data_IF_476332481300
#
_entry.id   IF_476332481300
#
_cell.length_a   1.000
_cell.length_b   1.000
_cell.length_c   1.000
_cell.angle_alpha   90.00
_cell.angle_beta   90.00
_cell.angle_gamma   90.00
#
_symmetry.space_group_name_H-M   'P 1'
#
loop_
_entity.id
_entity.type
_entity.pdbx_description
1 polymer ?
#
# COMPACT_ATOMS: atom_id res chain seq x y z
N UNK A 1 -3.71 6.48 -26.37
CA UNK A 1 -4.65 7.49 -26.80
C UNK A 1 -6.09 8.01 -26.07
N UNK A 2 -6.65 7.69 -25.46
CA UNK A 2 -7.98 7.66 -24.58
C UNK A 2 -7.20 8.79 -23.36
N UNK A 3 -6.60 7.98 -22.97
CA UNK A 3 -5.81 8.91 -21.72
C UNK A 3 -5.19 10.08 -21.93
N UNK A 4 -4.50 10.07 -23.01
CA UNK A 4 -4.08 11.35 -23.67
C UNK A 4 -5.19 12.59 -23.86
N UNK A 5 -6.43 11.41 -24.57
CA UNK A 5 -7.35 12.58 -24.94
C UNK A 5 -8.46 13.64 -23.65
N UNK A 6 -8.72 12.47 -22.95
CA UNK A 6 -9.03 12.66 -21.25
C UNK A 6 -8.06 13.79 -20.48
N UNK A 7 -6.98 13.59 -21.04
CA UNK A 7 -5.96 15.17 -19.95
C UNK A 7 -5.88 16.10 -20.59
N UNK A 8 -6.61 16.51 -21.93
CA UNK A 8 -6.26 18.11 -22.61
C UNK A 8 -6.89 18.83 -21.96
N UNK A 9 -6.30 19.84 -21.76
CA UNK A 9 -4.97 20.56 -23.02
C UNK A 9 -3.61 19.91 -22.23
N UNK A 10 -3.69 19.30 -20.87
CA UNK A 10 -2.29 19.32 -20.10
C UNK A 10 -1.56 17.80 -21.40
N UNK A 11 -0.25 18.09 -21.12
CA UNK A 11 0.72 17.02 -21.73
C UNK A 11 1.05 15.64 -21.18
N UNK A 12 0.77 14.61 -21.32
CA UNK A 12 0.86 13.41 -21.00
C UNK A 12 0.16 12.73 -19.99
N UNK A 13 0.32 12.10 -19.35
CA UNK A 13 -0.69 11.17 -18.17
C UNK A 13 0.09 10.57 -16.81
N UNK A 14 -0.57 9.89 -15.91
CA UNK A 14 -0.29 9.20 -15.29
C UNK A 14 0.81 8.57 -15.02
N UNK A 15 2.27 8.89 -14.48
CA UNK A 15 3.82 8.03 -14.07
C UNK A 15 4.75 9.51 -14.63
N UNK A 16 4.03 10.40 -15.49
CA UNK A 16 4.61 11.33 -16.29
C UNK A 16 4.31 12.43 -15.12
N UNK A 17 6.20 13.11 -15.24
CA UNK A 17 5.79 14.43 -13.72
C UNK A 17 5.61 15.88 -15.01
N UNK A 18 4.56 15.61 -16.27
CA UNK A 18 3.77 16.84 -16.59
C UNK A 18 3.12 16.81 -15.87
N UNK A 19 1.92 17.91 -16.23
CA UNK A 19 0.40 18.58 -15.85
C UNK A 19 -0.12 17.87 -15.68
N UNK A 20 0.18 16.79 -17.31
CA UNK A 20 -1.12 15.54 -17.21
C UNK A 20 -1.11 14.69 -16.02
N UNK A 21 0.35 14.45 -15.71
CA UNK A 21 0.48 13.70 -14.83
C UNK A 21 0.26 13.82 -13.51
N UNK A 22 0.08 15.24 -13.35
CA UNK A 22 0.46 15.69 -11.69
C UNK A 22 -0.79 16.79 -11.22
N UNK A 23 -1.62 17.14 -12.42
CA UNK A 23 -2.66 18.52 -11.73
C UNK A 23 -3.87 17.32 -12.44
N UNK A 24 -5.10 17.04 -10.84
CA UNK A 24 -6.23 16.61 -11.23
C UNK A 24 -7.43 18.04 -10.81
N UNK A 25 -8.13 17.87 -11.29
CA UNK A 25 -9.31 18.66 -10.64
C UNK A 25 -9.99 18.64 -9.91
N UNK A 26 -9.50 19.21 -8.83
CA UNK A 26 -9.91 19.69 -7.15
C UNK A 26 -10.87 20.70 -7.44
N UNK A 27 -11.81 20.07 -6.30
CA UNK A 27 -13.49 20.90 -5.89
C UNK A 27 -13.37 20.80 -4.34
N UNK A 28 -13.75 22.39 -3.91
CA UNK A 28 -14.25 22.32 -2.43
C UNK A 28 -15.64 22.67 -2.54
N UNK A 29 -16.33 22.19 -1.48
CA UNK A 29 -18.12 22.56 -1.57
C UNK A 29 -18.10 22.32 0.06
N UNK A 30 -18.23 23.98 0.05
CA UNK A 30 -18.30 24.08 1.92
C UNK A 30 -19.14 25.89 2.19
N UNK A 31 -20.62 25.20 1.64
CA UNK A 31 -21.66 26.30 1.38
C UNK A 31 -21.60 27.53 2.85
N UNK A 32 -21.04 27.08 4.13
CA UNK A 32 -20.88 28.00 5.37
C UNK A 32 -19.57 28.48 5.31
N UNK A 33 -18.75 27.88 4.83
CA UNK A 33 -17.17 28.49 4.86
C UNK A 33 -16.85 29.24 3.89
N UNK A 34 -17.11 29.11 2.60
CA UNK A 34 -16.74 29.47 1.22
C UNK A 34 -17.28 30.58 0.99
N UNK A 35 -17.28 31.63 1.02
CA UNK A 35 -18.44 33.25 -0.19
C UNK A 35 -18.51 33.26 -1.49
N UNK A 36 -17.14 32.67 -2.20
CA UNK A 36 -17.15 32.73 -3.09
C UNK A 36 -17.28 31.25 -4.07
N UNK A 37 -18.88 31.07 -4.05
CA UNK A 37 -19.13 29.77 -4.52
C UNK A 37 -18.63 30.20 -6.71
N UNK A 38 -18.73 28.98 -7.06
CA UNK A 38 -18.64 28.94 -8.63
C UNK A 38 -17.88 29.14 -9.10
N UNK A 39 -16.47 29.69 -8.34
CA UNK A 39 -15.33 30.54 -8.78
C UNK A 39 -14.32 29.49 -8.99
N UNK A 40 -13.44 29.83 -9.87
CA UNK A 40 -12.21 29.49 -10.19
C UNK A 40 -10.95 29.95 -9.17
N UNK A 41 -10.44 28.93 -8.45
CA UNK A 41 -9.57 29.32 -7.54
C UNK A 41 -7.32 29.14 -8.47
N UNK A 42 -6.93 30.28 -8.42
CA UNK A 42 -6.03 29.72 -9.40
C UNK A 42 -4.27 29.72 -9.00
N UNK A 43 -4.84 29.25 -7.42
CA UNK A 43 -3.59 29.50 -6.61
C UNK A 43 -2.91 27.81 -6.51
N UNK A 44 -1.63 27.44 -6.27
CA UNK A 44 -1.43 26.34 -6.12
C UNK A 44 -1.45 25.29 -4.87
N UNK A 45 -2.31 24.43 -5.29
CA UNK A 45 -2.23 23.65 -4.15
C UNK A 45 -2.06 21.71 -4.34
N UNK A 46 -1.46 21.33 -3.55
CA UNK A 46 -1.16 19.71 -3.52
C UNK A 46 -2.19 18.80 -2.55
N UNK A 47 -1.83 17.33 -2.98
CA UNK A 47 -2.56 16.64 -2.06
C UNK A 47 -1.72 16.79 -0.44
N UNK A 48 -1.30 17.02 -0.08
CA UNK A 48 -0.61 16.80 0.41
C UNK A 48 -1.36 18.29 2.05
N UNK A 49 -1.92 19.26 0.99
CA UNK A 49 -2.42 20.61 1.60
C UNK A 49 -3.72 19.83 2.18
N UNK A 50 -4.58 19.02 1.72
CA UNK A 50 -5.73 18.92 2.24
C UNK A 50 -5.85 18.44 3.71
N UNK A 51 -5.11 17.70 3.90
CA UNK A 51 -5.21 17.34 5.77
C UNK A 51 -5.52 18.93 6.66
N UNK A 52 -4.02 19.58 6.52
CA UNK A 52 -3.92 20.87 7.14
C UNK A 52 -4.97 21.63 6.77
N UNK A 53 -5.48 22.22 5.72
CA UNK A 53 -6.65 22.82 5.23
C UNK A 53 -7.64 22.48 6.14
N UNK A 54 -8.21 21.17 6.42
CA UNK A 54 -9.53 20.77 6.66
C UNK A 54 -8.94 20.72 8.31
N UNK A 55 -8.05 20.30 8.44
CA UNK A 55 -7.98 20.64 10.17
C UNK A 55 -8.11 22.40 10.80
N UNK A 56 -7.34 23.11 9.61
CA UNK A 56 -7.92 24.68 10.11
C UNK A 56 -8.99 24.96 9.77
N UNK A 57 -9.89 24.36 9.02
CA UNK A 57 -10.90 24.81 8.57
C UNK A 57 -11.79 24.04 9.85
N UNK A 58 -11.78 23.64 10.46
CA UNK A 58 -12.42 23.16 11.45
C UNK A 58 -12.31 23.49 12.96
N UNK A 59 -10.90 24.40 13.01
CA UNK A 59 -10.43 25.13 14.06
C UNK A 59 -9.40 23.52 15.21
N UNK A 60 -9.10 22.32 14.24
CA UNK A 60 -8.59 21.29 14.81
C UNK A 60 -7.01 20.95 15.09
N UNK A 61 -6.11 21.20 16.07
CA UNK A 61 -5.09 21.17 16.02
C UNK A 61 -4.48 19.57 15.46
N UNK A 62 -3.75 19.40 14.86
CA UNK A 62 -2.95 18.02 13.99
C UNK A 62 -2.21 17.24 15.52
N UNK A 63 -2.91 15.69 15.84
CA UNK A 63 -2.37 15.69 17.01
C UNK A 63 -1.13 14.84 17.43
N UNK A 64 0.31 15.78 17.74
CA UNK A 64 1.51 15.29 17.63
C UNK A 64 1.60 13.60 18.33
N UNK A 65 0.70 12.76 19.20
CA UNK A 65 0.73 11.55 19.01
C UNK A 65 -0.52 10.93 19.32
N UNK A 66 -0.99 9.90 18.17
CA UNK A 66 -1.94 9.01 18.28
C UNK A 66 -2.09 7.98 19.10
N UNK A 67 -2.67 7.16 20.57
CA UNK A 67 -2.67 5.97 20.72
C UNK A 67 -1.00 5.78 21.59
N UNK A 68 -0.42 6.84 21.67
CA UNK A 68 0.95 6.41 22.55
C UNK A 68 1.74 6.96 21.10
N UNK A 69 1.34 6.94 20.17
CA UNK A 69 2.26 7.10 18.90
C UNK A 69 2.96 8.18 18.19
N UNK A 70 4.24 8.14 18.20
CA UNK A 70 4.32 9.99 17.64
C UNK A 70 3.83 10.40 16.08
N UNK A 71 3.70 11.02 15.84
CA UNK A 71 3.43 11.27 14.54
C UNK A 71 4.15 12.43 13.67
N UNK A 72 4.04 12.15 12.52
CA UNK A 72 5.42 12.65 11.24
C UNK A 72 4.56 14.13 11.25
N UNK A 73 5.54 15.25 11.41
CA UNK A 73 4.75 16.62 11.15
C UNK A 73 3.93 16.37 9.70
N UNK A 74 2.77 17.17 9.98
CA UNK A 74 2.23 17.71 8.29
C UNK A 74 3.26 18.37 7.26
N UNK A 75 3.70 18.12 6.04
CA UNK A 75 4.55 18.39 4.94
C UNK A 75 3.48 19.41 4.45
N UNK A 76 2.49 19.34 4.79
CA UNK A 76 1.42 20.20 3.49
C UNK A 76 0.82 21.56 4.13
N UNK A 77 0.54 22.64 3.48
CA UNK A 77 0.29 23.99 3.68
C UNK A 77 -1.13 24.22 3.72
N UNK A 78 -1.50 24.79 5.00
CA UNK A 78 -2.94 25.11 4.60
C UNK A 78 -3.60 25.90 3.43
N UNK A 79 -4.54 25.87 2.48
CA UNK A 79 -5.00 26.61 2.15
C UNK A 79 -6.28 27.10 2.07
N UNK A 80 -6.72 27.29 3.50
CA UNK A 80 -8.22 28.00 4.08
C UNK A 80 -8.48 29.59 3.65
N UNK A 81 -7.01 29.68 3.64
CA UNK A 81 -6.96 31.84 3.14
C UNK A 81 -7.93 32.00 2.23
N UNK A 82 -7.98 30.79 1.09
CA UNK A 82 -8.29 31.61 -0.08
C UNK A 82 -10.23 31.33 -0.34
N UNK A 83 -10.23 30.39 0.86
CA UNK A 83 -12.01 30.43 1.28
C UNK A 83 -12.70 31.93 1.45
N UNK A 84 -11.84 32.84 1.77
CA UNK A 84 -12.60 34.26 2.11
C UNK A 84 -11.66 35.33 1.14
N UNK A 85 -10.70 34.93 0.21
CA UNK A 85 -10.11 35.73 -0.42
C UNK A 85 -9.56 34.70 -1.66
N UNK A 86 -9.82 34.76 -2.71
CA UNK A 86 -9.25 33.93 -3.97
C UNK A 86 -8.07 34.46 -4.59
N UNK A 87 -7.53 36.02 -4.27
CA UNK A 87 -6.55 36.90 -4.25
C UNK A 87 -5.52 36.73 -3.80
N UNK A 88 -6.04 36.11 -2.77
CA UNK A 88 -4.49 35.93 -1.42
C UNK A 88 -3.49 35.57 -2.31
N UNK A 89 -2.16 35.24 -1.67
CA UNK A 89 -0.81 34.77 -2.16
C UNK A 89 -0.85 33.90 -1.52
N UNK A 90 -0.34 32.94 -2.43
CA UNK A 90 -0.28 31.60 -2.37
C UNK A 90 0.64 31.23 -1.10
N UNK A 91 0.34 30.21 -0.13
CA UNK A 91 1.21 29.88 0.95
C UNK A 91 2.04 28.45 0.80
N UNK A 92 1.79 27.69 -0.35
CA UNK A 92 2.19 26.67 -0.71
C UNK A 92 3.20 27.17 -2.42
N UNK A 93 4.70 27.73 -2.23
CA UNK A 93 4.89 28.04 -2.71
C UNK A 93 6.17 27.04 -3.98
N UNK A 94 6.49 25.83 -3.51
CA UNK A 94 7.40 24.92 -4.10
C UNK A 94 7.50 23.63 -3.45
N UNK A 95 6.50 22.73 -4.62
CA UNK A 95 6.88 21.33 -4.51
C UNK A 95 7.47 20.68 -5.70
N UNK A 96 8.08 19.63 -5.11
CA UNK A 96 8.93 18.40 -5.94
C UNK A 96 7.88 17.50 -6.30
N UNK A 97 8.00 16.62 -7.51
CA UNK A 97 7.58 15.64 -8.19
C UNK A 97 8.58 14.57 -8.58
N UNK A 98 8.56 13.46 -8.09
CA UNK A 98 8.75 12.43 -8.62
C UNK A 98 8.43 10.87 -8.56
N UNK A 99 8.25 10.27 -9.90
CA UNK A 99 7.58 8.64 -10.47
C UNK A 99 8.82 8.20 -11.56
N UNK A 100 9.57 7.03 -10.65
CA UNK A 100 10.04 6.16 -11.44
C UNK A 100 11.11 7.02 -12.39
N UNK A 101 11.88 7.72 -11.69
CA UNK A 101 12.92 8.71 -12.01
C UNK A 101 12.39 9.91 -13.46
N UNK A 102 11.23 9.89 -13.36
CA UNK A 102 10.75 11.31 -13.84
C UNK A 102 10.43 12.15 -12.85
N UNK A 103 11.25 13.49 -13.12
CA UNK A 103 11.21 14.56 -11.72
C UNK A 103 10.79 15.97 -12.33
N UNK A 104 10.17 16.44 -11.68
CA UNK A 104 9.59 17.78 -11.71
C UNK A 104 9.65 18.89 -10.53
N UNK A 105 9.58 20.32 -10.77
CA UNK A 105 9.88 20.89 -9.59
C UNK A 105 8.69 22.31 -9.88
N UNK A 106 8.05 22.32 -8.84
CA UNK A 106 7.16 24.00 -9.23
C UNK A 106 7.54 25.50 -8.17
N UNK A 107 7.78 26.01 -8.49
CA UNK A 107 8.30 26.92 -7.54
C UNK A 107 7.99 28.45 -8.11
N UNK A 108 6.27 28.85 -7.57
CA UNK A 108 6.02 30.06 -7.81
C UNK A 108 5.40 30.72 -9.23
N UNK A 109 4.74 29.41 -9.63
CA UNK A 109 3.92 29.72 -10.97
C UNK A 109 5.49 29.13 -11.98
N UNK A 110 6.65 29.39 -11.57
CA UNK A 110 7.37 28.44 -12.53
C UNK A 110 7.30 26.94 -12.79
N UNK A 111 7.48 26.07 -13.47
CA UNK A 111 8.06 24.37 -13.66
C UNK A 111 8.98 23.96 -14.56
N UNK A 112 9.88 23.40 -13.56
CA UNK A 112 11.04 22.21 -14.42
C UNK A 112 10.67 21.29 -14.58
N UNK A 113 10.52 20.53 -15.66
CA UNK A 113 10.15 19.00 -16.00
C UNK A 113 11.60 18.08 -16.23
N UNK A 114 11.84 16.89 -16.02
CA UNK A 114 12.72 15.86 -16.52
C UNK A 114 12.06 14.40 -17.09
N UNK A 115 11.71 14.21 -17.91
CA UNK A 115 11.09 13.34 -17.95
C UNK A 115 12.81 12.08 -18.74
N UNK A 116 12.40 10.83 -18.22
CA UNK A 116 13.18 9.52 -17.89
C UNK A 116 13.03 8.47 -18.90
N UNK A 117 13.80 7.80 -19.74
CA UNK A 117 14.93 8.41 -19.95
C UNK A 117 14.86 9.75 -21.22
N UNK A 118 13.39 10.19 -21.27
CA UNK A 118 12.87 10.68 -22.42
C UNK A 118 11.26 10.77 -22.39
N UNK A 119 10.50 11.31 -23.13
CA UNK A 119 9.36 11.14 -23.51
C UNK A 119 8.73 9.25 -23.32
N UNK A 120 7.87 9.12 -22.57
CA UNK A 120 7.64 8.15 -22.54
C UNK A 120 7.01 6.89 -24.23
N UNK A 121 6.71 7.94 -25.07
CA UNK A 121 6.00 7.62 -26.66
C UNK A 121 7.57 7.10 -27.29
N UNK A 122 8.79 7.59 -26.73
CA UNK A 122 10.11 7.37 -27.54
C UNK A 122 10.75 5.97 -27.66
N UNK A 123 10.35 5.74 -26.29
CA UNK A 123 11.23 4.69 -25.67
C UNK A 123 10.41 3.18 -25.30
N UNK A 124 9.51 2.91 -26.27
CA UNK A 124 8.64 1.96 -27.00
C UNK A 124 8.44 1.51 -25.32
N UNK A 125 8.01 2.11 -24.01
CA UNK A 125 7.04 1.69 -23.27
C UNK A 125 7.80 0.44 -22.32
N UNK A 126 9.11 0.84 -21.87
CA UNK A 126 9.83 0.28 -21.24
C UNK A 126 9.82 0.73 -19.79
N UNK A 127 8.65 0.08 -19.42
CA UNK A 127 8.54 0.19 -17.91
C UNK A 127 8.73 -0.51 -17.00
N UNK A 128 9.35 -0.16 -16.45
CA UNK A 128 10.54 -0.57 -15.47
C UNK A 128 11.98 -1.93 -16.00
N UNK A 129 12.41 -1.08 -17.88
CA UNK A 129 13.28 -1.86 -17.87
C UNK A 129 15.07 -1.72 -18.10
N UNK A 130 14.83 0.02 -17.58
CA UNK A 130 16.13 0.44 -17.18
C UNK A 130 16.47 0.79 -15.72
N UNK A 131 18.09 0.31 -15.72
CA UNK A 131 18.39 0.89 -14.13
C UNK A 131 19.12 1.77 -14.31
N UNK A 132 18.78 2.69 -13.49
CA UNK A 132 19.13 4.23 -13.42
C UNK A 132 20.84 3.92 -13.14
N UNK A 133 21.84 4.71 -13.86
CA UNK A 133 22.76 4.92 -13.18
C UNK A 133 23.88 6.42 -13.19
N UNK A 134 24.40 6.50 -12.39
CA UNK A 134 25.14 7.62 -12.30
C UNK A 134 25.42 8.60 -13.36
N UNK A 135 25.96 7.83 -14.62
CA UNK A 135 26.89 8.45 -15.87
C UNK A 135 25.29 8.77 -16.71
N UNK A 136 23.66 7.88 -16.48
CA UNK A 136 22.64 7.99 -17.16
C UNK A 136 22.24 9.45 -16.38
N UNK A 137 22.11 9.41 -15.07
CA UNK A 137 21.23 10.55 -14.37
C UNK A 137 22.56 11.64 -14.86
N UNK A 138 23.93 11.88 -14.62
CA UNK A 138 24.55 13.10 -15.26
C UNK A 138 24.46 13.35 -16.84
N UNK A 139 24.11 12.58 -17.79
CA UNK A 139 23.66 12.72 -18.55
C UNK A 139 21.98 13.58 -18.83
N UNK A 140 21.33 13.00 -18.90
CA UNK A 140 20.20 13.51 -18.57
C UNK A 140 19.66 14.76 -17.60
N UNK A 141 20.50 14.90 -16.59
CA UNK A 141 20.33 16.31 -15.94
C UNK A 141 21.38 17.52 -17.05
N UNK A 142 21.98 17.01 -17.58
CA UNK A 142 22.72 17.95 -18.94
C UNK A 142 21.87 18.41 -19.46
N UNK A 143 21.17 17.31 -20.52
CA UNK A 143 20.84 18.20 -21.59
C UNK A 143 18.98 17.82 -21.55
N UNK A 144 18.16 17.23 -20.61
CA UNK A 144 16.57 16.54 -20.09
C UNK A 144 15.95 17.41 -19.47
N UNK A 145 16.53 18.83 -18.97
CA UNK A 145 15.50 19.63 -17.91
C UNK A 145 14.64 20.73 -19.30
N UNK A 146 13.42 20.80 -18.74
CA UNK A 146 12.72 21.68 -19.59
C UNK A 146 11.94 22.66 -18.62
N UNK A 147 11.76 23.90 -19.29
CA UNK A 147 11.32 25.11 -18.01
C UNK A 147 9.93 25.48 -18.61
N UNK A 148 9.29 25.95 -17.85
CA UNK A 148 7.78 26.75 -18.31
C UNK A 148 7.76 27.67 -17.23
N UNK A 149 6.57 28.37 -17.54
CA UNK A 149 6.25 30.00 -16.94
C UNK A 149 4.43 30.07 -17.01
N UNK A 150 4.47 28.84 -16.22
CA UNK A 150 2.97 28.46 -16.05
C UNK A 150 1.57 30.12 -15.84
N UNK A 151 2.30 31.29 -15.95
CA UNK A 151 1.29 32.04 -15.67
C UNK A 151 1.16 32.53 -17.06
N UNK A 152 2.06 32.12 -18.37
CA UNK A 152 1.78 32.25 -19.28
C UNK A 152 1.30 31.16 -20.56
N UNK A 153 1.80 29.88 -20.06
CA UNK A 153 2.06 28.81 -20.47
C UNK A 153 1.41 27.52 -19.72
N UNK A 154 0.38 27.37 -19.21
CA UNK A 154 -0.30 26.34 -18.05
C UNK A 154 -0.45 24.97 -18.99
N UNK A 155 -0.26 24.65 -20.30
CA UNK A 155 -0.33 23.57 -20.68
C UNK A 155 1.07 23.00 -21.21
N UNK A 156 2.73 23.41 -20.30
CA UNK A 156 3.77 23.64 -21.10
C UNK A 156 4.07 23.07 -22.40
N UNK A 157 3.69 23.87 -23.23
CA UNK A 157 3.58 24.02 -24.46
C UNK A 157 5.11 24.43 -25.28
N UNK A 158 5.51 25.70 -24.73
CA UNK A 158 6.80 26.50 -24.98
C UNK A 158 7.88 25.89 -23.80
N UNK A 159 9.22 25.38 -24.75
CA UNK A 159 10.11 24.83 -23.45
C UNK A 159 11.03 26.23 -23.38
N UNK A 160 11.70 27.10 -22.28
CA UNK A 160 12.26 28.00 -22.19
C UNK A 160 13.61 27.52 -21.38
N UNK A 161 13.91 26.36 -21.53
CA UNK A 161 15.88 25.98 -20.94
C UNK A 161 16.33 27.01 -21.27
N UNK A 162 16.48 26.69 -22.50
CA UNK A 162 17.40 27.61 -23.80
C UNK A 162 17.60 28.90 -23.70
N UNK A 163 16.34 29.38 -23.22
CA UNK A 163 16.29 31.27 -23.55
C UNK A 163 15.80 31.87 -21.64
N UNK A 164 16.16 31.25 -21.14
CA UNK A 164 16.06 31.30 -19.50
C UNK A 164 16.90 30.53 -18.42
N UNK A 165 18.28 29.80 -19.10
CA UNK A 165 19.10 29.28 -18.58
C UNK A 165 19.40 29.72 -17.04
N UNK A 166 19.48 30.49 -16.41
CA UNK A 166 19.71 30.98 -14.84
C UNK A 166 18.74 30.82 -14.21
N UNK A 167 17.58 30.82 -14.90
CA UNK A 167 16.44 30.25 -13.93
C UNK A 167 15.85 28.51 -13.76
N UNK A 168 16.50 28.06 -15.01
CA UNK A 168 16.17 26.97 -15.16
C UNK A 168 17.36 25.68 -13.98
N UNK A 169 18.60 26.48 -14.27
CA UNK A 169 19.77 26.42 -12.83
C UNK A 169 19.21 26.31 -11.30
N UNK A 170 18.44 27.68 -11.32
CA UNK A 170 18.16 27.77 -10.05
C UNK A 170 16.70 26.37 -9.39
N UNK A 171 16.05 26.23 -10.50
CA UNK A 171 14.84 25.30 -10.57
C UNK A 171 15.92 23.69 -10.60
N UNK A 172 16.65 23.23 -10.93
CA UNK A 172 17.19 22.23 -10.43
C UNK A 172 17.66 22.12 -9.17
N UNK A 173 18.61 22.96 -9.19
CA UNK A 173 19.05 23.24 -7.79
C UNK A 173 18.10 22.80 -6.26
N UNK A 174 17.02 23.80 -6.68
CA UNK A 174 15.25 23.56 -6.02
C UNK A 174 15.03 21.83 -5.79
N UNK A 175 14.74 21.18 -6.98
CA UNK A 175 14.58 20.10 -6.89
C UNK A 175 15.70 18.80 -6.15
N UNK A 176 17.06 19.57 -6.13
CA UNK A 176 17.53 18.47 -5.54
C UNK A 176 17.62 19.05 -3.87
N UNK A 177 17.37 20.24 -3.70
CA UNK A 177 17.33 20.36 -2.21
C UNK A 177 15.82 19.67 -1.68
N UNK A 178 15.40 19.79 -2.28
CA UNK A 178 13.59 19.01 -1.78
C UNK A 178 14.03 18.09 -1.58
N UNK A 179 14.42 17.10 -2.88
CA UNK A 179 14.45 15.46 -2.80
C UNK A 179 15.66 15.46 -1.81
N UNK A 180 16.49 15.80 -1.41
CA UNK A 180 17.38 15.58 -0.30
C UNK A 180 16.48 15.62 1.45
N UNK A 181 15.89 16.82 1.05
CA UNK A 181 15.14 17.45 2.19
C UNK A 181 13.51 16.00 3.07
N UNK A 182 13.57 15.35 1.42
CA UNK A 182 12.36 14.49 1.74
C UNK A 182 12.39 13.06 1.41
N UNK A 183 13.82 12.39 1.26
CA UNK A 183 14.46 11.58 1.15
C UNK A 183 14.26 10.63 -0.21
N UNK A 184 14.21 11.48 -0.98
CA UNK A 184 13.55 11.19 -2.50
C UNK A 184 14.39 9.96 -3.07
N UNK A 185 15.77 10.34 -2.71
CA UNK A 185 17.07 9.21 -3.02
C UNK A 185 17.30 8.27 -2.53
N UNK A 186 17.70 7.06 -3.11
CA UNK A 186 18.18 6.46 -4.20
C UNK A 186 16.72 6.92 -5.49
N UNK A 187 17.23 7.29 -6.39
CA UNK A 187 15.98 7.04 -7.62
C UNK A 187 15.81 5.67 -8.23
N UNK A 188 14.75 5.24 -8.60
CA UNK A 188 14.69 4.32 -8.75
C UNK A 188 13.42 4.47 -10.15
N UNK A 189 14.18 3.73 -11.12
CA UNK A 189 13.15 4.22 -12.72
C UNK A 189 12.58 2.23 -12.77
N UNK A 190 12.36 1.20 -12.20
CA UNK A 190 12.53 -0.11 -12.51
C UNK A 190 10.99 -0.41 -12.35
N UNK A 191 10.25 0.76 -11.98
CA UNK A 191 8.35 -0.16 -11.70
C UNK A 191 8.08 -1.18 -10.97
N UNK A 192 8.00 -1.84 -11.14
CA UNK A 192 6.89 -2.97 -10.81
C UNK A 192 7.89 -4.37 -10.58
N UNK A 193 9.00 -4.32 -11.09
CA UNK A 193 9.98 -5.11 -10.72
C UNK A 193 11.07 -4.71 -9.85
N UNK A 194 10.65 -3.74 -8.95
CA UNK A 194 11.39 -3.78 -7.91
C UNK A 194 10.60 -4.08 -7.07
N UNK A 195 9.63 -4.97 -7.02
CA UNK A 195 9.03 -5.51 -6.06
C UNK A 195 9.14 -6.57 -6.18
N UNK A 196 10.05 -7.47 -7.03
CA UNK A 196 10.47 -8.93 -7.73
C UNK A 196 12.07 -9.23 -7.24
N UNK A 197 12.86 -8.16 -6.74
CA UNK A 197 14.02 -7.82 -6.32
C UNK A 197 14.52 -8.36 -4.93
N UNK A 198 15.65 -8.78 -4.31
CA UNK A 198 15.62 -9.62 -3.29
C UNK A 198 16.17 -8.06 -3.04
N UNK A 199 15.29 -7.82 -1.60
CA UNK A 199 16.02 -6.69 -0.72
C UNK A 199 17.37 -7.18 0.38
N UNK A 200 18.36 -6.17 0.72
CA UNK A 200 18.57 -6.64 1.96
C UNK A 200 18.17 -6.76 2.95
N UNK A 201 18.57 -8.09 3.69
CA UNK A 201 17.70 -7.93 4.72
C UNK A 201 18.91 -7.75 5.62
N UNK A 202 18.27 -7.22 6.37
CA UNK A 202 19.56 -6.87 7.64
C UNK A 202 19.15 -7.87 8.92
N UNK A 203 18.67 -8.73 8.85
CA UNK A 203 18.43 -10.59 9.23
C UNK A 203 18.43 -11.33 8.55
N UNK A 204 18.87 -12.69 9.34
CA UNK A 204 18.76 -13.76 8.42
C UNK A 204 17.61 -14.00 8.50
N UNK A 205 16.60 -14.29 7.22
CA UNK A 205 15.44 -15.01 7.21
C UNK A 205 14.31 -15.91 8.69
N UNK A 206 13.83 -15.49 9.26
CA UNK A 206 13.38 -16.17 10.33
C UNK A 206 12.15 -17.04 9.55
N UNK A 207 11.97 -18.10 10.70
CA UNK A 207 10.93 -19.44 9.74
C UNK A 207 10.02 -19.14 10.86
N UNK A 208 9.94 -18.44 11.65
CA UNK A 208 8.36 -17.98 12.33
C UNK A 208 8.64 -16.46 12.88
N UNK A 209 7.69 -16.07 13.02
CA UNK A 209 7.03 -14.68 13.42
C UNK A 209 6.16 -14.85 14.69
N UNK A 210 6.17 -13.78 15.66
CA UNK A 210 5.19 -13.62 16.91
C UNK A 210 4.85 -12.48 16.46
N UNK A 211 3.56 -12.19 16.80
CA UNK A 211 2.91 -10.66 16.56
C UNK A 211 1.78 -11.07 17.79
N UNK A 212 1.61 -9.35 18.42
CA UNK A 212 0.84 -9.42 19.65
C UNK A 212 0.00 -8.45 19.10
N UNK A 213 -1.42 -8.36 20.05
CA UNK A 213 -2.55 -7.45 19.62
C UNK A 213 -1.71 -6.01 20.05
N UNK A 214 -2.54 -5.05 18.90
CA UNK A 214 -2.10 -3.45 19.52
C UNK A 214 -0.99 -2.97 18.76
N UNK A 215 -0.56 -4.14 17.84
CA UNK A 215 0.71 -3.17 16.81
C UNK A 215 0.33 -2.81 15.90
N UNK A 216 0.91 -1.73 15.63
CA UNK A 216 0.72 -0.63 14.88
C UNK A 216 1.04 -1.84 12.79
N UNK A 217 0.48 -1.14 12.00
CA UNK A 217 0.54 -1.81 10.79
C UNK A 217 1.91 -2.32 10.61
N UNK A 218 1.96 -3.87 10.34
CA UNK A 218 3.29 -4.16 10.23
C UNK A 218 3.67 -3.65 8.36
N UNK A 219 4.92 -2.82 8.33
CA UNK A 219 5.16 -3.29 6.50
C UNK A 219 5.35 -4.49 6.04
N UNK A 220 4.51 -4.45 4.51
CA UNK A 220 4.97 -6.16 3.80
C UNK A 220 6.19 -6.60 3.71
N UNK A 221 7.01 -5.24 3.73
CA UNK A 221 8.61 -5.19 3.67
C UNK A 221 9.25 -6.35 4.85
N UNK A 222 8.99 -5.78 6.13
CA UNK A 222 9.31 -6.73 7.47
C UNK A 222 8.17 -7.61 7.64
N UNK A 223 7.32 -7.72 7.34
CA UNK A 223 5.97 -8.89 7.83
C UNK A 223 6.97 -10.64 7.15
N UNK A 224 6.01 -11.45 7.48
CA UNK A 224 6.51 -12.85 7.21
C UNK A 224 6.25 -12.95 5.69
N UNK A 225 7.00 -13.31 4.84
CA UNK A 225 7.29 -13.64 3.54
C UNK A 225 6.04 -15.11 3.16
N UNK A 226 5.00 -14.72 2.91
CA UNK A 226 3.96 -15.80 3.10
C UNK A 226 3.83 -16.33 1.55
N UNK A 227 4.22 -15.34 0.41
CA UNK A 227 3.42 -15.44 -1.11
C UNK A 227 4.36 -16.88 -1.61
N UNK A 228 3.52 -17.34 -2.27
CA UNK A 228 4.03 -18.65 -3.11
C UNK A 228 4.81 -19.43 -2.11
N UNK A 229 4.77 -19.92 -0.74
CA UNK A 229 5.46 -20.90 0.56
C UNK A 229 3.88 -21.70 1.11
N UNK A 230 4.58 -23.08 1.48
CA UNK A 230 3.70 -23.06 2.45
C UNK A 230 3.62 -22.96 3.65
N UNK A 231 2.91 -22.47 4.71
CA UNK A 231 2.40 -21.48 5.58
C UNK A 231 1.71 -21.54 6.99
N UNK A 232 1.81 -21.33 8.50
CA UNK A 232 0.44 -21.41 8.84
C UNK A 232 0.48 -20.36 9.96
N UNK A 233 -0.56 -19.70 10.01
CA UNK A 233 -0.82 -18.79 11.34
C UNK A 233 -1.93 -19.29 12.03
N UNK A 234 -0.90 -19.48 13.62
CA UNK A 234 -1.54 -19.48 14.53
C UNK A 234 -1.58 -18.67 15.84
N UNK A 235 -2.67 -18.58 16.20
CA UNK A 235 -3.54 -17.74 17.29
C UNK A 235 -3.66 -18.16 18.57
N UNK A 236 -3.33 -17.93 19.18
CA UNK A 236 -3.57 -18.50 20.66
C UNK A 236 -4.70 -17.19 21.48
N UNK A 237 -5.57 -17.44 21.12
CA UNK A 237 -6.63 -16.52 21.79
C UNK A 237 -7.67 -17.18 23.12
N UNK A 238 -8.72 -16.84 24.03
CA UNK A 238 -9.14 -16.41 24.89
C UNK A 238 -10.58 -15.87 24.34
N UNK A 239 -11.68 -17.35 24.39
CA UNK A 239 -13.58 -16.71 23.77
C UNK A 239 -13.98 -16.56 24.72
N UNK A 240 -14.53 -15.11 25.18
CA UNK A 240 -15.63 -14.70 26.14
C UNK A 240 -17.01 -15.86 26.42
N UNK A 241 -17.77 -15.54 27.33
CA UNK A 241 -19.43 -16.26 27.04
C UNK A 241 -19.83 -15.36 26.27
N UNK A 242 -20.43 -16.36 25.07
CA UNK A 242 -21.33 -15.94 24.21
C UNK A 242 -20.65 -15.69 22.73
N UNK A 243 -19.11 -16.15 23.14
CA UNK A 243 -18.26 -15.64 21.24
C UNK A 243 -17.54 -15.15 21.48
N UNK A 244 -17.05 -14.64 20.10
CA UNK A 244 -16.04 -13.17 19.96
C UNK A 244 -16.22 -13.21 18.18
N UNK A 245 -16.13 -12.05 17.78
CA UNK A 245 -16.30 -11.98 16.66
C UNK A 245 -15.00 -10.59 15.82
N UNK A 246 -14.29 -10.80 14.87
CA UNK A 246 -13.71 -9.75 14.70
C UNK A 246 -12.14 -11.03 13.88
N UNK A 247 -11.30 -9.63 13.12
CA UNK A 247 -10.02 -10.22 12.94
C UNK A 247 -9.05 -10.52 13.92
N UNK A 248 -8.19 -11.61 13.67
CA UNK A 248 -7.42 -12.22 14.52
C UNK A 248 -5.83 -11.65 13.42
N UNK A 249 -5.84 -12.09 12.07
CA UNK A 249 -4.80 -10.83 11.37
C UNK A 249 -5.10 -11.04 9.78
N UNK A 250 -4.58 -9.86 9.51
CA UNK A 250 -4.91 -9.47 8.35
C UNK A 250 -4.01 -9.46 7.21
N UNK A 251 -3.63 -9.34 6.32
CA UNK A 251 -2.37 -8.67 5.04
C UNK A 251 -3.23 -8.16 3.72
N UNK A 252 -3.18 -6.66 3.92
CA UNK A 252 -3.69 -6.45 2.44
C UNK A 252 -5.25 -5.24 2.57
N UNK A 253 -5.75 -5.53 1.64
CA UNK A 253 -6.90 -5.17 1.78
C UNK A 253 -7.80 -5.47 1.02
N UNK A 254 -9.18 -4.49 0.18
CA UNK A 254 -9.96 -4.69 -1.23
C UNK A 254 -9.19 -5.02 -2.18
N UNK A 255 -8.16 -5.07 -2.68
CA UNK A 255 -7.15 -4.93 -3.86
C UNK A 255 -6.00 -6.07 -3.46
N UNK A 256 -6.19 -7.21 -2.56
CA UNK A 256 -5.63 -8.04 -2.50
C UNK A 256 -5.09 -8.73 -0.96
N UNK A 257 -4.98 -9.72 -0.45
CA UNK A 257 -4.43 -10.29 0.30
C UNK A 257 -5.24 -11.20 1.45
N UNK A 258 -4.98 -11.89 2.73
CA UNK A 258 -5.49 -12.45 3.07
C UNK A 258 -5.87 -12.07 4.62
N UNK A 259 -7.26 -13.00 5.05
CA UNK A 259 -7.89 -12.74 6.28
C UNK A 259 -7.63 -13.82 7.25
N UNK A 260 -7.54 -13.82 8.39
CA UNK A 260 -7.91 -14.82 9.44
C UNK A 260 -9.03 -14.09 10.21
N UNK A 261 -10.01 -14.69 10.44
CA UNK A 261 -10.92 -13.58 11.70
C UNK A 261 -12.22 -15.00 12.03
N UNK A 262 -13.00 -14.81 13.37
CA UNK A 262 -14.28 -14.91 13.51
C UNK A 262 -15.19 -14.40 13.35
N UNK A 263 -16.19 -14.51 13.05
CA UNK A 263 -17.52 -14.21 12.79
C UNK A 263 -18.84 -15.51 12.91
N UNK A 264 -19.82 -15.13 13.73
CA UNK A 264 -20.70 -16.07 13.77
C UNK A 264 -20.29 -17.43 14.44
N UNK A 265 -19.41 -17.31 15.56
CA UNK A 265 -18.85 -18.18 15.80
C UNK A 265 -18.08 -19.23 15.21
N UNK A 266 -17.96 -19.41 13.74
CA UNK A 266 -16.93 -19.98 13.08
C UNK A 266 -15.86 -19.25 12.81
N UNK A 267 -14.86 -20.31 12.55
CA UNK A 267 -13.14 -19.57 12.20
C UNK A 267 -13.71 -19.62 10.81
N UNK A 268 -13.01 -18.73 9.84
CA UNK A 268 -13.22 -17.85 8.77
C UNK A 268 -11.54 -17.48 7.92
N UNK A 269 -10.92 -18.13 6.73
CA UNK A 269 -9.83 -17.59 6.52
C UNK A 269 -10.70 -17.26 4.61
N UNK A 270 -10.36 -15.95 4.28
CA UNK A 270 -10.59 -15.77 2.82
C UNK A 270 -9.22 -15.33 2.01
N UNK A 271 -8.57 -15.69 1.18
CA UNK A 271 -7.57 -15.00 -0.24
C UNK A 271 -8.26 -14.09 -0.91
N UNK A 272 -8.18 -13.16 -0.88
CA UNK A 272 -8.73 -12.09 -2.23
C UNK A 272 -7.61 -12.38 -3.23
N UNK A 273 -7.84 -12.16 -3.85
CA UNK A 273 -7.10 -12.70 -5.73
C UNK A 273 -7.30 -11.09 -5.89
N UNK A 274 -6.41 -10.24 -5.69
CA UNK A 274 -6.25 -8.77 -6.52
C UNK A 274 -8.05 -7.89 -6.59
N UNK A 275 -8.75 -8.23 -5.41
CA UNK A 275 -9.92 -7.29 -6.19
C UNK A 275 -10.90 -7.99 -6.62
N UNK A 276 -10.43 -9.28 -7.61
CA UNK A 276 -11.12 -9.89 -8.47
C UNK A 276 -11.78 -11.17 -8.27
N UNK A 277 -11.65 -11.95 -6.96
CA UNK A 277 -12.33 -13.31 -6.40
C UNK A 277 -11.18 -13.68 -4.98
N UNK A 278 -12.20 -13.81 -4.19
CA UNK A 278 -12.62 -14.39 -3.26
C UNK A 278 -12.50 -16.01 -2.83
N UNK A 279 -11.12 -16.61 -2.07
CA UNK A 279 -11.28 -17.91 -1.85
C UNK A 279 -11.51 -17.93 -0.62
N UNK A 280 -12.73 -18.73 0.04
CA UNK A 280 -13.22 -18.83 1.36
C UNK A 280 -13.23 -20.45 1.57
N UNK A 281 -12.75 -20.75 3.03
CA UNK A 281 -12.56 -21.31 4.42
C UNK A 281 -13.31 -21.03 5.43
N UNK A 282 -14.23 -22.26 5.76
CA UNK A 282 -14.92 -21.50 6.79
C UNK A 282 -15.08 -23.22 7.86
N UNK A 283 -14.79 -23.13 9.17
CA UNK A 283 -14.90 -24.05 9.97
C UNK A 283 -16.13 -24.94 10.03
N UNK A 284 -16.50 -26.03 10.15
CA UNK A 284 -17.02 -26.92 10.38
C UNK A 284 -18.51 -26.84 11.65
N UNK A 285 -17.30 -27.10 12.78
CA UNK A 285 -17.75 -26.59 13.86
C UNK A 285 -17.47 -24.83 14.87
N UNK A 286 -18.18 -24.69 15.84
CA UNK A 286 -18.46 -23.68 16.31
C UNK A 286 -16.94 -23.32 16.75
N UNK A 287 -16.01 -22.46 17.14
CA UNK A 287 -14.96 -22.16 18.43
C UNK A 287 -15.36 -22.38 19.63
N UNK A 288 -15.15 -22.69 20.12
CA UNK A 288 -15.63 -23.25 21.94
C UNK A 288 -15.35 -21.59 22.26
N UNK A 289 -15.75 -21.44 24.17
CA UNK A 289 -15.58 -20.73 24.21
C UNK A 289 -14.42 -21.22 25.65
N UNK A 290 -13.07 -19.87 25.87
CA UNK A 290 -12.24 -20.40 26.80
C UNK A 290 -11.15 -19.90 26.01
N UNK A 291 -10.09 -20.73 26.49
CA UNK A 291 -8.60 -20.64 26.03
C UNK A 291 -8.78 -21.84 24.75
N UNK A 292 -8.52 -21.08 23.53
CA UNK A 292 -7.89 -22.11 22.39
C UNK A 292 -7.33 -21.69 21.30
N UNK A 293 -6.64 -22.67 20.86
CA UNK A 293 -5.55 -22.00 19.41
C UNK A 293 -6.13 -22.14 18.29
N UNK A 294 -6.05 -21.07 17.02
CA UNK A 294 -7.04 -20.91 16.39
C UNK A 294 -5.72 -21.45 15.61
N UNK A 295 -5.58 -21.45 14.11
CA UNK A 295 -5.23 -22.17 13.12
C UNK A 295 -5.59 -22.08 11.82
N UNK A 296 -4.94 -21.21 10.52
CA UNK A 296 -4.61 -21.51 9.37
C UNK A 296 -3.66 -22.52 8.70
N UNK A 297 -4.03 -23.06 7.83
CA UNK A 297 -2.25 -23.82 7.09
C UNK A 297 -2.58 -23.81 5.60
N UNK A 298 -2.01 -23.45 4.57
CA UNK A 298 -1.13 -23.43 3.81
C UNK A 298 -0.48 -24.28 3.02
N UNK A 299 -0.87 -25.59 2.50
CA UNK A 299 -0.04 -26.50 1.77
C UNK A 299 0.19 -25.97 0.80
N UNK A 300 1.58 -25.81 0.14
CA UNK A 300 1.90 -25.02 -1.24
C UNK A 300 2.03 -26.43 -2.22
N UNK A 301 0.65 -27.07 -3.45
CA UNK A 301 0.75 -28.01 -3.90
C UNK A 301 0.89 -27.75 -5.84
N UNK A 302 1.22 -26.40 -5.91
CA UNK A 302 1.46 -25.58 -7.56
C UNK A 302 3.00 -24.70 -7.39
N UNK A 303 3.32 -24.79 -8.56
CA UNK A 303 4.24 -23.54 -8.76
C UNK A 303 3.91 -22.14 -9.09
N UNK A 304 4.02 -20.63 -8.78
CA UNK A 304 3.11 -19.84 -9.06
C UNK A 304 3.57 -19.70 -11.00
N UNK A 305 2.88 -19.48 -11.50
CA UNK A 305 2.58 -18.77 -13.20
C UNK A 305 2.95 -17.09 -13.01
N UNK A 306 4.26 -16.63 -13.16
CA UNK A 306 4.25 -15.62 -13.36
C UNK A 306 3.68 -14.99 -14.83
N UNK A 307 3.50 -15.85 -15.91
CA UNK A 307 2.92 -14.97 -16.78
C UNK A 307 1.66 -14.52 -16.99
N UNK A 308 0.81 -15.65 -16.30
CA UNK A 308 -0.67 -15.21 -16.12
C UNK A 308 -0.80 -14.67 -14.77
N UNK A 309 0.19 -14.20 -14.07
CA UNK A 309 0.05 -13.17 -12.82
C UNK A 309 -0.44 -13.93 -11.46
N UNK A 310 -0.87 -15.62 -11.79
CA UNK A 310 -0.83 -16.46 -10.78
C UNK A 310 0.37 -16.55 -9.76
N UNK A 311 -0.38 -16.65 -8.63
CA UNK A 311 0.82 -17.30 -7.42
C UNK A 311 0.33 -19.11 -6.95
N UNK A 312 1.24 -19.57 -6.33
CA UNK A 312 1.14 -21.10 -6.09
C UNK A 312 -0.52 -21.38 -5.82
N UNK A 313 -0.56 -22.87 -6.38
CA UNK A 313 -1.76 -23.14 -5.49
C UNK A 313 -1.55 -24.08 -4.87
N UNK A 314 -2.39 -24.06 -3.72
CA UNK A 314 -2.26 -25.13 -2.62
C UNK A 314 -3.37 -25.43 -1.83
N UNK A 315 -3.74 -25.78 -1.11
CA UNK A 315 -4.68 -26.96 0.47
C UNK A 315 -4.67 -25.72 1.41
N UNK A 316 -5.73 -25.21 1.52
CA UNK A 316 -6.50 -24.11 2.61
C UNK A 316 -6.67 -24.71 3.53
N UNK A 317 -6.34 -25.11 4.92
CA UNK A 317 -6.95 -25.61 6.01
C UNK A 317 -6.87 -25.00 7.41
N UNK A 318 -8.27 -24.91 7.84
CA UNK A 318 -8.90 -24.58 9.41
C UNK A 318 -8.52 -25.34 10.49
N UNK A 319 -7.89 -25.51 11.78
CA UNK A 319 -7.87 -25.75 12.44
C UNK A 319 -8.45 -25.45 13.68
N UNK A 320 -9.22 -25.91 15.11
CA UNK A 320 -9.49 -25.67 16.22
C UNK A 320 -8.74 -26.49 17.53
N UNK A 321 -7.73 -26.11 18.17
CA UNK A 321 -6.88 -27.03 18.90
C UNK A 321 -6.24 -28.35 18.44
N UNK A 322 -5.77 -27.56 17.04
CA UNK A 322 -5.09 -29.28 16.50
C UNK A 322 -6.02 -30.08 15.60
N UNK A 323 -7.51 -29.55 15.77
CA UNK A 323 -8.94 -30.51 15.16
C UNK A 323 -8.80 -29.56 13.55
N UNK A 324 -8.52 -30.51 12.41
CA UNK A 324 -8.84 -30.22 11.11
C UNK A 324 -10.69 -29.58 11.52
N UNK A 325 -10.99 -28.83 10.96
CA UNK A 325 -12.15 -28.21 10.82
C UNK A 325 -12.52 -27.85 9.39
N UNK A 326 -12.09 -27.59 8.70
CA UNK A 326 -12.18 -27.16 7.31
C UNK A 326 -11.30 -27.04 6.33
N UNK A 327 -11.22 -26.57 5.16
CA UNK A 327 -10.20 -27.47 3.75
C UNK A 327 -11.14 -26.71 2.73
N UNK A 328 -9.95 -26.24 2.04
CA UNK A 328 -10.69 -26.27 0.36
C UNK A 328 -9.47 -26.10 -0.37
N UNK A 329 -9.54 -26.16 -1.57
CA UNK A 329 -8.42 -25.89 -2.61
C UNK A 329 -7.97 -24.26 -2.76
N UNK A 330 -7.09 -23.48 -2.82
CA UNK A 330 -6.76 -22.83 -3.66
C UNK A 330 -5.90 -22.72 -5.48
N UNK A 331 -6.73 -22.33 -6.13
CA UNK A 331 -6.49 -22.52 -7.39
C UNK A 331 -4.68 -21.90 -7.74
N UNK A 332 -5.15 -20.66 -7.25
CA UNK A 332 -4.20 -19.89 -7.75
C UNK A 332 -4.40 -18.76 -6.44
N UNK A 333 -3.09 -18.28 -5.99
CA UNK A 333 -2.51 -16.84 -4.63
C UNK A 333 -2.36 -15.94 -5.33
N UNK A 334 -2.37 -14.85 -4.76
CA UNK A 334 -1.43 -13.76 -4.89
C UNK A 334 0.13 -14.01 -5.45
N UNK A 335 0.15 -13.08 -6.80
CA UNK A 335 1.88 -13.88 -6.78
C UNK A 335 3.13 -13.13 -6.30
N UNK A 336 2.85 -11.37 -6.23
CA UNK A 336 4.17 -10.53 -5.83
C UNK A 336 3.89 -9.78 -4.97
N UNK A 337 2.55 -9.32 -4.61
CA UNK A 337 2.41 -8.56 -3.35
C UNK A 337 0.83 -8.52 -2.37
N UNK A 338 0.73 -8.45 -1.64
CA UNK A 338 -0.38 -8.15 -0.63
C UNK A 338 -0.72 -7.11 -0.72
N UNK A 339 -1.69 -6.92 -1.44
CA UNK A 339 -2.73 -5.32 -1.10
C UNK A 339 -2.24 -3.99 -1.28
N UNK A 340 -1.28 -3.74 -2.25
CA UNK A 340 -0.39 -2.95 -2.44
C UNK A 340 0.05 -1.06 -1.44
N UNK A 341 0.93 -1.94 -0.91
CA UNK A 341 1.10 -1.12 0.46
C UNK A 341 0.05 -0.70 2.31
N UNK A 342 -0.51 -2.10 1.95
CA UNK A 342 -1.29 -2.63 2.92
C UNK A 342 0.01 -3.59 3.79
N UNK A 343 -0.33 -3.02 5.19
CA UNK A 343 0.68 -4.05 6.09
C UNK A 343 -0.19 -5.22 6.49
N UNK A 344 0.34 -6.09 7.49
CA UNK A 344 0.17 -6.83 8.32
C UNK A 344 -1.10 -6.15 9.66
N UNK A 345 -2.11 -6.45 9.81
CA UNK A 345 -2.90 -5.75 11.21
C UNK A 345 -3.11 -7.29 11.85
N UNK A 346 -2.85 -7.27 13.95
CA UNK A 346 -3.27 -8.08 14.47
C UNK A 346 -4.46 -7.77 15.37
N UNK A 347 -5.58 -8.29 15.50
CA UNK A 347 -6.76 -8.23 16.15
C UNK A 347 -7.92 -7.11 15.69
N UNK A 348 -7.59 -7.02 14.03
CA UNK A 348 -8.93 -5.70 13.84
C UNK A 348 -8.02 -5.52 12.32
N UNK A 349 -8.70 -5.22 11.26
CA UNK A 349 -8.57 -4.61 9.83
C UNK A 349 -8.73 -3.14 9.65
N UNK A 350 -7.89 -2.38 9.72
CA UNK A 350 -7.67 -1.00 9.22
C UNK A 350 -7.53 -0.33 8.30
N UNK A 351 -8.05 0.49 7.61
CA UNK A 351 -8.21 0.91 6.90
C UNK A 351 -9.29 0.09 5.45
N UNK A 352 -9.19 -0.72 4.57
CA UNK A 352 -9.70 -1.30 3.54
C UNK A 352 -9.87 -2.64 3.75
N UNK A 353 -11.36 -3.32 3.85
CA UNK A 353 -10.90 -4.50 3.99
C UNK A 353 -10.73 -5.61 3.20
N UNK A 354 -9.84 -6.48 3.79
CA UNK A 354 -9.24 -8.24 2.84
C UNK A 354 -11.03 -8.43 2.25
N UNK A 355 -11.79 -8.68 2.88
CA UNK A 355 -13.18 -9.50 2.27
C UNK A 355 -14.39 -8.14 2.58
N UNK A 356 -15.21 -9.10 1.54
CA UNK A 356 -16.54 -8.18 1.82
C UNK A 356 -17.32 -8.55 2.95
N UNK A 357 -16.99 -9.80 3.44
CA UNK A 357 -18.02 -10.37 4.37
C UNK A 357 -18.05 -9.45 6.00
N UNK A 358 -17.60 -8.59 6.23
CA UNK A 358 -16.80 -7.35 7.16
C UNK A 358 -16.58 -6.13 6.70
N UNK A 359 -17.02 -5.46 7.55
CA UNK A 359 -16.54 -3.63 7.48
C UNK A 359 -15.54 -3.74 8.63
N UNK A 360 -14.62 -2.40 8.14
CA UNK A 360 -13.70 -2.51 9.21
C UNK A 360 -13.84 -1.22 10.21
N UNK A 361 -13.74 -1.55 10.90
CA UNK A 361 -11.92 -2.04 11.98
C UNK A 361 -12.11 -3.57 12.28
N UNK A 362 -13.41 -3.71 12.12
CA UNK A 362 -13.99 -5.24 12.55
C UNK A 362 -12.73 -6.12 13.92
N UNK A 363 -13.12 -5.26 15.01
CA UNK A 363 -11.77 -5.71 15.65
C UNK A 363 -12.08 -6.37 16.79
N UNK A 364 -11.30 -7.32 16.85
CA UNK A 364 -11.91 -8.79 17.78
C UNK A 364 -12.28 -8.68 18.91
N UNK A 365 -13.56 -9.17 19.17
CA UNK A 365 -13.78 -8.59 20.33
C UNK A 365 -13.44 -9.68 22.05
N UNK A 366 -12.65 -10.56 21.73
CA UNK A 366 -11.99 -11.64 22.61
C UNK A 366 -10.51 -10.99 23.30
N UNK A 367 -9.71 -11.91 23.59
CA UNK A 367 -8.66 -11.41 23.71
C UNK A 367 -7.19 -12.58 23.04
N UNK A 368 -6.73 -11.76 22.18
CA UNK A 368 -5.33 -12.55 21.46
C UNK A 368 -4.07 -12.79 22.26
N UNK A 369 -3.77 -13.55 22.95
CA UNK A 369 -2.19 -14.07 23.57
C UNK A 369 -0.89 -13.23 22.39
N UNK A 370 -1.14 -14.13 21.54
CA UNK A 370 0.12 -13.92 20.48
C UNK A 370 -0.79 -14.64 19.26
N UNK A 371 -0.53 -14.45 17.89
CA UNK A 371 -0.34 -14.57 16.81
C UNK A 371 1.27 -14.81 16.06
N UNK A 372 1.23 -16.55 15.87
CA UNK A 372 2.52 -17.01 15.46
C UNK A 372 2.01 -16.90 13.55
N UNK A 373 3.14 -17.04 12.45
CA UNK A 373 3.49 -16.81 11.21
C UNK A 373 3.98 -17.94 11.48
N UNK A 374 4.38 -18.82 10.90
CA UNK A 374 5.50 -19.57 10.26
C UNK A 374 5.42 -20.15 8.91
N UNK A 375 6.59 -19.44 8.97
CA UNK A 375 7.25 -20.41 6.95
C UNK A 375 7.88 -21.11 7.01
N UNK A 376 8.49 -22.13 8.00
CA UNK A 376 9.01 -22.95 7.55
C UNK A 376 8.83 -24.18 6.90
N UNK A 377 7.28 -24.12 6.44
CA UNK A 377 6.97 -25.36 5.22
C UNK A 377 6.54 -26.89 6.20
N UNK A 378 6.70 -26.76 7.78
CA UNK A 378 6.11 -27.69 8.59
C UNK A 378 4.42 -27.72 8.92
N UNK A 379 3.95 -28.31 8.49
CA UNK A 379 2.56 -28.79 8.31
C UNK A 379 2.38 -29.09 9.79
N UNK A 380 0.74 -28.03 10.05
CA UNK A 380 0.38 -28.72 11.34
C UNK A 380 0.06 -30.01 11.36
N UNK A 381 0.42 -31.26 12.41
CA UNK A 381 -0.28 -32.12 12.60
C UNK A 381 -1.42 -32.28 13.39
N UNK A 382 -2.49 -33.14 12.69
CA UNK A 382 -4.02 -33.30 13.04
C UNK A 382 -4.10 -34.18 14.04
N UNK A 383 -4.56 -33.57 15.35
CA UNK A 383 -4.68 -34.30 16.32
C UNK A 383 -5.70 -35.51 16.64
N UNK A 384 -6.72 -35.70 15.64
CA UNK A 384 -7.28 -36.86 15.58
C UNK A 384 -6.53 -37.80 14.70
N UNK A 385 -6.13 -37.49 13.45
CA UNK A 385 -4.90 -38.27 13.08
C UNK A 385 -3.96 -38.97 14.09
N UNK A 386 -3.12 -38.45 14.58
CA UNK A 386 -2.26 -38.81 15.64
C UNK A 386 -2.90 -39.91 16.08
N UNK A 387 -4.09 -39.67 16.83
CA UNK A 387 -4.72 -40.54 17.80
C UNK A 387 -4.55 -42.31 16.98
N UNK A 388 -5.78 -41.34 15.88
CA UNK A 388 -5.59 -42.43 14.71
C UNK A 388 -4.55 -43.58 14.01
N UNK A 389 -3.76 -43.09 14.00
CA UNK A 389 -2.37 -43.64 13.88
C UNK A 389 -1.72 -44.68 14.95
N UNK A 390 -1.63 -43.69 15.92
CA UNK A 390 -1.07 -44.35 17.39
C UNK A 390 -2.02 -46.02 17.80
N UNK A 391 -3.37 -45.70 17.39
CA UNK A 391 -4.47 -46.25 17.64
C UNK A 391 -4.13 -48.05 16.87
N UNK A 392 -3.92 -47.59 15.26
CA UNK A 392 -3.46 -48.22 14.45
C UNK A 392 -2.46 -49.24 15.11
N UNK A 393 -1.18 -48.60 15.11
CA UNK A 393 -0.34 -48.71 15.24
C UNK A 393 -0.31 -49.97 16.67
N UNK A 394 -0.94 -49.24 17.53
CA UNK A 394 -1.10 -50.03 19.06
C UNK A 394 -1.70 -51.73 18.53
N UNK A 395 -2.75 -51.54 17.76
CA UNK A 395 -3.20 -52.81 16.83
C UNK A 395 -2.68 -53.23 16.44
N UNK A 396 -1.68 -52.79 15.53
CA UNK A 396 -0.84 -54.07 14.86
C UNK A 396 0.44 -54.83 15.51
N UNK A 397 0.18 -54.29 16.68
CA UNK A 397 1.58 -55.02 17.82
C UNK A 397 0.75 -55.85 18.52
N UNK A 398 -0.28 -55.93 18.80
CA UNK A 398 -1.40 -57.03 18.98
C UNK A 398 -1.43 -58.61 18.18
#
# INVERSE_FOLDING_TARGET
GWTHAGNTPFKRWKRETYRGGVSDPFIVHWPKGIKNTGKVCPQFAHAIDMVPTVLEAFGVEAPTHIRGVSQSPLEGVSFAHVFQDLKAESRHKTQYFEMFAHRSIYHDGWRAVCPFPGASFKEGGAFGSLTLTEDMLREIDAKNWELYDLSKDPTETTDLAASNRPKLIEMIALWYTEAGKYNVFPLDSRGTMRFADERPELAKARQSYVYYPGTQMIPENVAAKVLNKSHSLTADVEIPKGGAEGVLICHGGNVGGYTLFMKDKKLHYVHNYVGAEEFHVVSNADVPEGKVSLAYEFEKTGEPDFKTGKGAAGKAQLYINKKLVGETTLPYTVPLALGIGSGVFVGRNSGSPVSALYGPPFEFTGTIYQLTVDVSGKLIEDSEEQKHAVAKMAMARQ
#
